data_IF_582495657703
#
_entry.id   IF_582495657703
#
_cell.length_a   1.000
_cell.length_b   1.000
_cell.length_c   1.000
_cell.angle_alpha   90.00
_cell.angle_beta   90.00
_cell.angle_gamma   90.00
#
_symmetry.space_group_name_H-M   'P 1'
#
loop_
_entity.id
_entity.type
_entity.pdbx_description
1 polymer ?
#
# COMPACT_ATOMS: atom_id res chain seq x y z
N UNK A 1 2.25 17.74 -3.88
CA UNK A 1 3.76 17.48 -3.39
C UNK A 1 4.20 17.01 -2.05
N UNK A 2 5.11 16.03 -1.80
CA UNK A 2 5.16 15.46 -0.47
C UNK A 2 5.85 14.42 -0.32
N UNK A 3 6.42 13.77 0.58
CA UNK A 3 7.51 12.80 0.14
C UNK A 3 6.85 11.28 -0.05
N UNK A 4 7.78 10.34 -0.33
CA UNK A 4 6.71 9.19 -0.39
C UNK A 4 5.59 8.70 1.22
N UNK A 5 4.62 8.17 0.21
CA UNK A 5 3.79 7.44 1.36
C UNK A 5 2.91 8.64 1.95
N UNK A 6 3.37 9.80 1.73
CA UNK A 6 2.25 11.18 2.51
C UNK A 6 0.95 11.55 2.56
N UNK A 7 0.54 10.49 1.58
CA UNK A 7 -0.82 10.19 1.78
C UNK A 7 -1.65 11.13 -0.20
N UNK A 8 -0.05 11.49 -0.76
CA UNK A 8 -0.98 12.56 -2.05
C UNK A 8 -1.89 11.42 -2.87
N UNK A 9 -1.44 10.53 -3.67
CA UNK A 9 -2.77 9.34 -4.21
C UNK A 9 -4.04 9.28 -3.27
N UNK A 10 -3.66 8.99 -2.05
CA UNK A 10 -4.62 8.73 -1.33
C UNK A 10 -6.39 9.95 -0.90
N UNK A 11 -5.45 11.26 -1.19
CA UNK A 11 -6.18 12.61 -1.75
C UNK A 11 -6.92 12.62 -2.75
N UNK A 12 -5.78 12.55 -3.66
CA UNK A 12 -6.78 12.34 -5.26
C UNK A 12 -8.10 11.34 -5.52
N UNK A 13 -7.34 10.23 -4.61
CA UNK A 13 -8.73 8.87 -4.80
C UNK A 13 -9.86 10.00 -4.35
N UNK A 14 -10.11 10.28 -2.73
CA UNK A 14 -11.29 11.22 -2.57
C UNK A 14 -11.42 12.56 -3.38
N UNK A 15 -10.16 12.79 -4.11
CA UNK A 15 -11.15 13.87 -4.70
C UNK A 15 -12.01 13.23 -6.10
N UNK A 16 -11.52 12.32 -6.68
CA UNK A 16 -12.47 11.24 -7.56
C UNK A 16 -13.62 10.66 -6.86
N UNK A 17 -13.69 10.40 -5.68
CA UNK A 17 -14.45 10.20 -4.81
C UNK A 17 -15.51 11.00 -4.63
N UNK A 18 -15.58 12.41 -4.06
CA UNK A 18 -16.19 13.36 -3.74
C UNK A 18 -16.80 14.58 -5.10
N UNK A 19 -16.11 14.75 -6.18
CA UNK A 19 -16.23 15.55 -7.23
C UNK A 19 -15.64 14.99 -8.53
N UNK A 20 -15.45 13.28 -8.49
CA UNK A 20 -15.49 12.86 -10.18
C UNK A 20 -16.61 11.87 -9.88
N UNK A 21 -16.32 10.59 -10.84
CA UNK A 21 -17.27 9.80 -11.27
C UNK A 21 -17.67 9.00 -10.21
N UNK A 22 -16.14 9.12 -9.01
CA UNK A 22 -16.34 7.92 -7.85
C UNK A 22 -15.64 6.70 -8.57
N UNK A 23 -15.97 5.38 -8.26
CA UNK A 23 -15.28 4.23 -8.75
C UNK A 23 -16.29 3.10 -8.83
N UNK A 24 -16.65 3.06 -10.07
CA UNK A 24 -17.38 1.95 -10.75
C UNK A 24 -17.30 0.66 -10.16
N UNK A 25 -18.22 -0.66 -10.36
CA UNK A 25 -17.95 -1.61 -9.69
C UNK A 25 -16.68 -2.58 -10.73
N UNK A 26 -16.99 -2.10 -11.94
CA UNK A 26 -15.57 -2.38 -12.93
C UNK A 26 -14.25 -1.93 -12.58
N UNK A 27 -13.90 -0.51 -12.10
CA UNK A 27 -12.91 0.46 -11.58
C UNK A 27 -12.53 -0.52 -10.45
N UNK A 28 -13.31 -0.92 -9.61
CA UNK A 28 -13.24 -1.71 -8.02
C UNK A 28 -12.63 -3.04 -8.57
N UNK A 29 -13.33 -3.58 -9.07
CA UNK A 29 -12.70 -5.12 -9.63
C UNK A 29 -11.17 -4.84 -10.02
N UNK A 30 -10.64 -3.76 -10.92
CA UNK A 30 -9.24 -3.40 -11.32
C UNK A 30 -8.61 -3.36 -10.76
N UNK A 31 -8.64 -3.53 -8.89
CA UNK A 31 -8.07 -2.84 -7.32
C UNK A 31 -7.67 -4.32 -7.09
N UNK A 32 -8.41 -5.52 -7.23
CA UNK A 32 -8.50 -6.53 -6.52
C UNK A 32 -7.51 -7.34 -6.96
N UNK A 33 -6.58 -7.27 -8.02
CA UNK A 33 -4.99 -7.97 -8.35
C UNK A 33 -4.33 -7.41 -7.35
N UNK A 34 -4.28 -5.88 -6.83
CA UNK A 34 -3.20 -4.60 -6.18
C UNK A 34 -3.61 -5.18 -4.85
N UNK A 35 -4.95 -5.61 -4.48
CA UNK A 35 -5.19 -5.67 -2.82
C UNK A 35 -4.25 -7.24 -2.42
N UNK A 36 -4.72 -8.27 -3.31
CA UNK A 36 -3.71 -9.31 -3.22
C UNK A 36 -2.19 -8.95 -3.10
N UNK A 37 -1.70 -8.28 -3.88
CA UNK A 37 0.11 -8.08 -3.99
C UNK A 37 0.20 -7.12 -2.79
N UNK A 38 -0.55 -6.14 -2.43
CA UNK A 38 -0.47 -5.69 -0.75
C UNK A 38 -0.35 -6.48 0.06
N UNK A 39 -1.23 -7.44 0.38
CA UNK A 39 -1.26 -8.54 1.35
C UNK A 39 -0.19 -9.18 1.12
N UNK A 40 0.29 -9.52 0.30
CA UNK A 40 1.94 -10.69 0.03
C UNK A 40 3.00 -9.69 0.19
N UNK A 41 2.99 -8.59 -0.26
CA UNK A 41 4.15 -7.62 -0.23
C UNK A 41 4.32 -7.34 1.39
N UNK A 42 3.29 -7.66 2.31
CA UNK A 42 2.91 -6.89 3.76
C UNK A 42 3.47 -7.91 4.57
N UNK A 43 3.14 -9.26 4.57
CA UNK A 43 3.55 -10.64 5.02
C UNK A 43 5.10 -10.58 4.51
N UNK A 44 5.65 -10.69 3.46
CA UNK A 44 6.85 -10.84 3.06
C UNK A 44 7.72 -9.98 3.65
N UNK A 45 7.42 -8.54 3.93
CA UNK A 45 8.04 -7.67 4.93
C UNK A 45 8.03 -7.80 5.89
N UNK A 46 7.17 -8.43 6.56
CA UNK A 46 7.14 -8.78 7.70
C UNK A 46 7.98 -10.42 7.92
N UNK A 47 8.04 -11.17 7.53
CA UNK A 47 8.69 -12.23 7.40
C UNK A 47 10.27 -11.83 7.41
N UNK A 48 10.70 -10.70 6.30
CA UNK A 48 11.88 -10.34 6.54
C UNK A 48 12.61 -10.03 7.59
N UNK A 49 11.99 -8.88 8.26
CA UNK A 49 12.23 -8.37 9.37
C UNK A 49 11.95 -9.30 10.79
N UNK A 50 11.33 -10.68 10.93
CA UNK A 50 11.47 -11.58 11.57
C UNK A 50 13.14 -11.93 11.59
N UNK A 51 13.71 -11.87 10.97
CA UNK A 51 14.85 -12.66 11.00
C UNK A 51 16.03 -11.05 11.03
N UNK A 52 15.52 -10.15 10.61
CA UNK A 52 16.49 -9.00 10.92
C UNK A 52 16.62 -8.62 12.26
N UNK A 53 15.33 -8.73 12.84
CA UNK A 53 15.24 -8.43 14.29
C UNK A 53 15.14 -9.32 15.06
N UNK A 54 15.42 -10.72 14.63
CA UNK A 54 15.69 -11.90 15.27
C UNK A 54 14.35 -12.74 16.32
N UNK A 55 12.93 -12.19 16.01
CA UNK A 55 12.31 -12.83 16.52
C UNK A 55 11.64 -13.85 16.43
N UNK A 56 11.51 -14.90 17.31
CA UNK A 56 11.02 -16.62 16.65
C UNK A 56 9.60 -16.31 16.49
N UNK A 57 9.05 -17.06 15.42
CA UNK A 57 7.63 -17.86 15.55
C UNK A 57 7.79 -18.71 16.43
N UNK A 58 6.11 -18.20 17.24
CA UNK A 58 5.96 -19.11 18.46
C UNK A 58 4.97 -20.36 18.12
N UNK A 59 4.67 -20.74 16.28
CA UNK A 59 4.50 -21.90 16.47
C UNK A 59 5.19 -22.40 14.98
N UNK A 60 6.04 -23.44 15.44
CA UNK A 60 7.21 -24.49 14.22
C UNK A 60 6.60 -24.67 13.14
N UNK A 61 5.13 -24.66 12.95
CA UNK A 61 4.58 -24.72 11.48
C UNK A 61 4.17 -23.77 10.85
N UNK A 62 4.35 -22.40 11.16
CA UNK A 62 4.68 -20.76 10.41
C UNK A 62 6.24 -20.90 10.04
N UNK A 63 6.95 -21.45 10.23
CA UNK A 63 8.09 -21.62 9.51
C UNK A 63 8.27 -22.24 8.27
N UNK A 64 7.32 -22.90 8.16
CA UNK A 64 6.81 -23.33 6.33
C UNK A 64 5.88 -22.63 6.21
N UNK A 65 5.09 -22.20 6.73
CA UNK A 65 4.33 -20.96 6.11
C UNK A 65 4.69 -19.68 5.68
N UNK A 66 5.77 -19.47 6.45
CA UNK A 66 6.77 -18.45 5.91
C UNK A 66 7.50 -18.51 4.72
N UNK A 67 8.42 -19.87 4.41
CA UNK A 67 8.92 -20.06 3.08
C UNK A 67 8.13 -20.16 2.43
N UNK A 68 6.38 -20.60 2.07
CA UNK A 68 5.66 -20.67 1.23
C UNK A 68 5.34 -19.06 0.50
N UNK A 69 5.30 -18.12 1.55
CA UNK A 69 4.80 -16.68 1.72
C UNK A 69 5.84 -16.34 0.77
N UNK A 70 7.39 -16.33 1.21
CA UNK A 70 8.68 -15.86 0.78
C UNK A 70 8.74 -16.10 -0.45
N UNK A 71 8.21 -17.29 -1.30
CA UNK A 71 8.42 -17.67 -2.39
C UNK A 71 7.64 -17.25 -3.37
N UNK A 72 6.89 -16.75 -3.31
CA UNK A 72 5.68 -16.05 -4.21
C UNK A 72 6.16 -15.03 -4.89
N UNK A 73 6.05 -15.08 -6.19
CA UNK A 73 6.82 -13.54 -6.55
C UNK A 73 4.86 -12.96 -7.34
N UNK A 74 5.48 -11.86 -6.27
CA UNK A 74 4.08 -10.68 -6.29
C UNK A 74 3.70 -10.44 -7.10
N UNK A 75 4.26 -10.28 -8.54
CA UNK A 75 3.80 -9.45 -9.67
C UNK A 75 2.98 -10.55 -10.71
N UNK A 76 3.16 -11.45 -10.08
CA UNK A 76 2.19 -12.90 -11.15
C UNK A 76 1.24 -13.09 -10.24
N UNK A 77 0.91 -12.93 -9.15
CA UNK A 77 -0.22 -12.66 -8.24
C UNK A 77 -1.34 -12.29 -8.75
N UNK A 78 -2.53 -13.02 -9.19
CA UNK A 78 -3.71 -12.54 -9.80
C UNK A 78 -4.87 -13.50 -9.39
N UNK A 79 -4.07 -14.63 -8.12
CA UNK A 79 -5.78 -15.25 -7.81
C UNK A 79 -5.16 -14.67 -6.06
N UNK A 80 -6.14 -14.64 -5.11
CA UNK A 80 -5.97 -15.40 -3.69
C UNK A 80 -6.52 -16.62 -2.98
N UNK A 81 -5.52 -17.61 -3.43
CA UNK A 81 -6.64 -18.83 -2.59
C UNK A 81 -5.72 -19.56 -1.96
N UNK A 82 -6.37 -21.25 -1.73
CA UNK A 82 -5.75 -21.85 -0.58
C UNK A 82 -4.29 -22.03 -1.50
N UNK A 83 -3.53 -22.68 -1.13
CA UNK A 83 -2.96 -22.76 0.68
C UNK A 83 -2.69 -21.61 1.06
N UNK A 84 -2.52 -20.42 0.27
CA UNK A 84 -2.16 -19.01 0.76
C UNK A 84 -2.73 -18.07 1.83
N UNK A 85 -3.71 -18.54 1.54
CA UNK A 85 -5.34 -17.55 2.14
C UNK A 85 -5.00 -18.09 4.11
N UNK A 86 -4.65 -19.49 4.12
CA UNK A 86 -4.25 -20.61 5.31
C UNK A 86 -2.63 -19.72 6.03
N UNK A 87 -1.62 -19.97 4.79
CA UNK A 87 -0.72 -19.73 5.88
C UNK A 87 -0.54 -18.22 6.16
N UNK A 88 -1.20 -17.24 5.34
CA UNK A 88 -1.10 -16.13 5.73
C UNK A 88 -2.26 -15.64 7.16
N UNK A 89 -3.31 -16.57 7.62
CA UNK A 89 -4.14 -15.88 8.52
C UNK A 89 -3.25 -16.64 9.92
N UNK A 90 -2.67 -17.68 9.80
CA UNK A 90 -2.02 -18.51 10.92
C UNK A 90 -0.65 -17.67 11.10
N UNK A 91 0.24 -16.95 9.95
CA UNK A 91 1.17 -16.31 9.81
C UNK A 91 0.88 -14.72 11.12
N UNK A 92 -0.06 -14.48 10.57
CA UNK A 92 -0.85 -12.70 10.79
C UNK A 92 -1.63 -13.52 12.63
N UNK A 93 -1.36 -14.51 12.71
CA UNK A 93 -2.03 -15.41 14.46
C UNK A 93 -0.95 -15.83 15.39
N UNK A 94 0.37 -15.47 14.75
CA UNK A 94 1.60 -15.85 15.40
C UNK A 94 2.00 -14.54 16.42
N UNK A 95 2.23 -14.44 17.52
CA UNK A 95 2.77 -13.86 18.38
C UNK A 95 3.81 -13.30 18.25
N UNK A 96 4.64 -14.32 17.01
CA UNK A 96 6.53 -13.59 17.05
C UNK A 96 5.94 -12.79 15.46
N UNK A 97 4.75 -12.83 14.63
CA UNK A 97 3.93 -11.71 14.03
C UNK A 97 3.88 -10.48 14.43
N UNK A 98 3.08 -10.92 15.30
CA UNK A 98 2.44 -9.94 15.43
C UNK A 98 3.26 -8.35 16.74
N UNK A 99 4.44 -9.27 17.32
CA UNK A 99 5.68 -8.25 18.04
C UNK A 99 6.21 -7.94 17.05
N UNK A 100 6.45 -8.86 15.98
CA UNK A 100 7.35 -7.86 14.64
C UNK A 100 6.48 -6.46 13.95
N UNK A 101 4.90 -6.93 14.18
CA UNK A 101 4.13 -5.38 13.58
C UNK A 101 4.27 -4.69 14.43
N UNK A 102 4.46 -4.92 15.60
CA UNK A 102 4.17 -3.67 16.96
C UNK A 102 5.81 -3.19 17.03
N UNK A 103 6.75 -3.33 15.65
CA UNK A 103 8.23 -3.14 16.00
C UNK A 103 8.28 -2.47 13.96
N UNK A 104 7.31 -2.03 13.66
CA UNK A 104 6.84 -2.17 12.37
C UNK A 104 7.55 -0.73 11.71
N UNK A 105 8.05 0.52 12.74
CA UNK A 105 8.98 1.90 12.54
C UNK A 105 10.02 1.06 12.21
N UNK A 106 10.58 0.07 12.94
CA UNK A 106 12.09 -0.34 12.43
C UNK A 106 12.39 -0.96 11.19
N UNK A 107 11.30 -1.35 10.17
CA UNK A 107 11.53 -1.82 9.08
C UNK A 107 10.10 -1.04 8.00
N UNK A 108 10.14 -1.24 6.73
CA UNK A 108 9.07 -0.98 5.90
C UNK A 108 8.09 -1.71 5.82
N UNK A 109 7.20 -1.27 6.12
CA UNK A 109 5.93 -1.52 6.35
C UNK A 109 4.40 -0.86 5.97
N UNK A 110 3.69 -1.42 4.91
CA UNK A 110 2.71 -0.43 4.51
C UNK A 110 1.62 -0.15 5.74
N UNK A 111 1.29 1.29 5.59
CA UNK A 111 0.27 1.56 6.88
C UNK A 111 -1.29 0.84 6.56
N UNK A 112 -1.23 0.24 5.88
CA UNK A 112 -2.22 -0.62 5.29
C UNK A 112 -2.78 -2.16 5.75
N UNK A 113 -1.57 -2.36 6.32
CA UNK A 113 -0.96 -3.78 6.12
C UNK A 113 -1.94 -4.31 7.56
N UNK A 114 -2.42 -3.73 8.34
CA UNK A 114 -3.15 -4.48 9.41
C UNK A 114 -5.07 -4.51 9.04
N UNK A 115 -4.81 -3.36 8.73
CA UNK A 115 -6.18 -3.54 7.99
C UNK A 115 -6.66 -4.64 6.54
N UNK A 116 -5.64 -4.75 5.93
CA UNK A 116 -6.16 -6.51 4.82
C UNK A 116 -5.97 -7.48 5.34
N UNK A 117 -4.63 -7.44 6.50
CA UNK A 117 -4.26 -8.83 7.20
C UNK A 117 -5.11 -9.06 8.46
N UNK A 118 -6.22 -8.61 8.80
CA UNK A 118 -6.97 -8.53 9.86
C UNK A 118 -8.12 -8.77 9.13
N UNK A 119 -8.20 -8.99 8.34
CA UNK A 119 -9.96 -9.26 7.34
C UNK A 119 -9.82 -10.06 6.37
N UNK A 120 -8.99 -11.22 6.61
CA UNK A 120 -7.98 -11.49 5.03
C UNK A 120 -9.14 -12.88 4.47
N UNK A 121 -10.33 -13.03 5.27
CA UNK A 121 -11.02 -13.99 4.94
C UNK A 121 -12.15 -13.10 4.56
N UNK A 122 -12.60 -11.81 4.19
CA UNK A 122 -13.46 -11.07 3.41
C UNK A 122 -12.80 -11.09 2.02
N UNK A 123 -11.22 -10.71 2.12
CA UNK A 123 -10.98 -10.84 0.88
C UNK A 123 -10.36 -11.64 0.13
N UNK A 124 -10.63 -13.11 0.66
CA UNK A 124 -10.40 -14.75 -0.05
C UNK A 124 -11.96 -15.04 -0.55
N UNK A 125 -12.84 -14.54 -0.12
CA UNK A 125 -14.28 -14.60 -0.37
C UNK A 125 -14.14 -14.75 -1.72
N UNK A 126 -14.97 -15.51 -2.67
CA UNK A 126 -15.03 -15.96 -4.27
C UNK A 126 -15.80 -15.19 -4.60
N UNK A 127 -15.54 -14.27 -5.78
CA UNK A 127 -16.20 -13.15 -6.02
C UNK A 127 -16.14 -12.06 -5.33
N UNK A 128 -14.99 -11.97 -4.27
CA UNK A 128 -14.36 -10.76 -3.83
C UNK A 128 -14.47 -9.57 -4.96
N UNK A 129 -14.99 -8.95 -4.28
CA UNK A 129 -15.21 -7.63 -4.98
C UNK A 129 -14.48 -5.95 -3.98
N UNK A 130 -13.88 -5.18 -4.11
CA UNK A 130 -13.02 -4.27 -3.62
C UNK A 130 -13.79 -3.22 -2.61
N UNK A 131 -14.00 -3.01 -2.05
CA UNK A 131 -15.04 -1.86 -1.45
C UNK A 131 -14.21 -0.55 -1.48
N UNK A 132 -14.93 0.75 -1.71
CA UNK A 132 -14.35 1.86 -1.49
C UNK A 132 -13.37 2.33 -0.63
N UNK A 133 -13.06 1.45 0.38
CA UNK A 133 -12.33 1.54 1.65
C UNK A 133 -10.24 1.12 1.29
N UNK A 134 -11.24 -0.47 0.51
CA UNK A 134 -9.84 -1.27 0.02
C UNK A 134 -9.69 -0.29 -1.01
N UNK A 135 -10.18 0.47 -2.06
CA UNK A 135 -9.26 0.80 -2.82
C UNK A 135 -8.47 2.54 -2.65
N UNK A 136 -9.03 3.26 -1.51
CA UNK A 136 -8.45 4.22 -0.86
C UNK A 136 -7.10 3.39 -0.21
N UNK A 137 -7.30 2.38 0.35
CA UNK A 137 -6.16 1.88 1.03
C UNK A 137 -4.75 1.07 0.33
N UNK A 138 -5.56 0.75 -1.06
CA UNK A 138 -4.53 -0.11 -1.54
C UNK A 138 -3.43 0.78 -2.35
N UNK A 139 -1.97 0.33 -1.93
CA UNK A 139 -0.73 1.08 -2.27
C UNK A 139 -0.55 0.52 -3.31
N UNK A 140 -0.32 1.46 -5.09
CA UNK A 140 -0.36 1.81 -5.56
C UNK A 140 1.03 3.45 -6.04
N UNK A 141 2.58 2.55 -5.98
CA UNK A 141 3.43 3.76 -6.12
C UNK A 141 3.15 4.36 -7.19
N UNK A 142 2.78 5.49 -7.24
CA UNK A 142 3.02 6.81 -8.40
C UNK A 142 5.01 6.96 -9.12
N UNK A 143 4.14 6.63 -10.45
CA UNK A 143 5.87 6.66 -10.96
C UNK A 143 5.23 8.18 -11.78
N UNK A 144 6.21 8.81 -12.16
CA UNK A 144 6.08 10.09 -12.52
C UNK A 144 5.39 11.12 -12.29
N UNK A 145 4.63 11.88 -13.33
CA UNK A 145 3.47 12.74 -12.65
C UNK A 145 2.42 12.70 -13.89
N UNK A 146 0.95 12.67 -13.05
CA UNK A 146 0.11 12.60 -13.37
C UNK A 146 -1.14 13.67 -13.05
N UNK A 147 -1.91 14.00 -13.89
CA UNK A 147 -2.88 14.58 -14.12
C UNK A 147 -4.11 14.43 -14.20
N UNK A 148 -5.04 15.35 -13.06
CA UNK A 148 -6.16 14.92 -13.27
C UNK A 148 -7.36 16.00 -13.29
N UNK A 149 -8.10 16.19 -14.10
CA UNK A 149 -9.00 17.18 -14.08
C UNK A 149 -10.58 16.96 -13.29
N UNK A 150 -10.69 17.59 -12.56
CA UNK A 150 -11.79 17.83 -11.63
C UNK A 150 -12.79 18.99 -12.05
N UNK A 151 -14.05 18.90 -12.31
CA UNK A 151 -14.70 20.09 -12.88
C UNK A 151 -16.01 20.20 -11.26
N UNK A 152 -15.41 21.85 -10.65
CA UNK A 152 -16.22 22.11 -9.31
C UNK A 152 -16.74 23.22 -9.90
N UNK A 153 -18.00 23.26 -9.43
CA UNK A 153 -18.61 24.70 -9.34
C UNK A 153 -18.66 25.16 -10.99
N UNK A 154 -18.19 24.81 -11.97
CA UNK A 154 -17.89 25.61 -13.32
C UNK A 154 -16.00 26.20 -13.02
N UNK A 155 -15.21 25.30 -12.60
CA UNK A 155 -14.32 25.85 -12.39
C UNK A 155 -13.51 24.45 -12.48
N UNK A 156 -12.54 24.04 -13.86
CA UNK A 156 -11.97 22.78 -13.83
C UNK A 156 -10.14 23.00 -12.71
N UNK A 157 -10.54 22.17 -11.83
CA UNK A 157 -9.46 22.02 -10.99
C UNK A 157 -8.69 21.02 -11.84
N UNK A 158 -7.45 21.13 -12.51
CA UNK A 158 -6.47 19.92 -12.50
C UNK A 158 -5.02 20.29 -11.60
N UNK A 159 -5.67 18.63 -10.81
CA UNK A 159 -4.50 17.95 -9.98
C UNK A 159 -3.32 17.72 -10.38
N UNK A 160 -2.56 17.74 -10.21
CA UNK A 160 -1.34 16.77 -10.41
C UNK A 160 -0.81 16.21 -9.69
N UNK A 161 -0.32 14.37 -9.42
CA UNK A 161 0.02 13.65 -8.34
C UNK A 161 1.54 13.45 -9.18
N UNK A 162 2.47 13.09 -7.80
CA UNK A 162 3.61 13.42 -8.28
C UNK A 162 4.41 12.45 -7.47
N UNK A 163 5.18 11.45 -7.99
CA UNK A 163 6.29 10.12 -7.32
C UNK A 163 6.56 11.19 -5.97
N UNK A 164 6.91 10.47 -4.88
CA UNK A 164 7.21 11.07 -3.79
C UNK A 164 8.85 10.60 -3.51
N UNK A 165 8.98 9.83 -4.17
CA UNK A 165 10.47 8.86 -3.85
C UNK A 165 11.77 10.01 -4.67
N UNK A 166 12.77 10.17 -4.04
CA UNK A 166 14.17 10.75 -4.70
C UNK A 166 14.17 10.91 -5.84
N UNK A 167 14.04 9.42 -6.63
CA UNK A 167 14.49 9.17 -7.68
C UNK A 167 13.48 9.87 -9.35
N UNK A 168 12.36 9.92 -8.30
CA UNK A 168 11.12 10.93 -8.80
C UNK A 168 10.68 12.13 -8.55
N UNK A 169 11.98 12.65 -7.86
CA UNK A 169 11.65 14.53 -7.51
C UNK A 169 12.14 14.76 -8.43
N UNK A 170 13.15 14.89 -9.49
CA UNK A 170 13.65 15.36 -10.38
C UNK A 170 12.87 15.20 -11.49
N UNK A 171 11.61 14.57 -11.41
CA UNK A 171 10.73 14.65 -12.67
C UNK A 171 10.09 16.08 -12.86
N UNK A 172 9.49 16.54 -10.97
CA UNK A 172 8.83 17.86 -10.40
C UNK A 172 8.94 19.15 -11.59
N UNK A 173 10.06 19.05 -11.75
CA UNK A 173 10.52 20.22 -12.60
C UNK A 173 9.26 20.64 -13.75
N UNK A 174 9.46 19.37 -14.06
CA UNK A 174 8.30 19.49 -15.87
C UNK A 174 6.58 19.52 -15.29
N UNK A 175 6.43 20.14 -14.16
CA UNK A 175 4.66 20.27 -13.51
C UNK A 175 4.91 21.55 -13.49
N UNK A 176 6.01 22.21 -13.11
CA UNK A 176 5.64 23.31 -12.07
C UNK A 176 5.33 24.74 -12.97
N UNK A 177 5.40 24.68 -13.98
CA UNK A 177 4.52 25.82 -14.91
C UNK A 177 3.27 26.09 -14.75
N UNK A 178 2.85 27.46 -14.90
CA UNK A 178 1.31 27.94 -14.49
C UNK A 178 0.59 26.96 -13.62
N UNK A 179 1.14 26.83 -12.04
CA UNK A 179 0.78 26.30 -11.31
C UNK A 179 0.21 27.74 -10.25
N UNK A 180 -1.08 27.61 -10.31
CA UNK A 180 -2.01 28.39 -8.99
C UNK A 180 -1.88 28.36 -7.78
N UNK A 181 -1.67 27.05 -7.05
CA UNK A 181 -1.72 26.84 -5.57
C UNK A 181 -0.32 25.10 -5.79
N UNK A 182 -0.08 24.93 -4.54
CA UNK A 182 0.40 24.14 -4.28
C UNK A 182 0.17 23.32 -2.89
N UNK A 183 0.14 22.30 -2.61
CA UNK A 183 -0.64 21.36 -1.57
C UNK A 183 0.60 20.61 -1.27
N UNK A 184 1.13 20.69 0.17
CA UNK A 184 2.12 19.99 0.49
C UNK A 184 2.02 19.19 1.48
N UNK A 185 1.80 17.93 1.42
CA UNK A 185 1.24 16.75 2.48
C UNK A 185 3.07 16.33 2.81
N UNK A 186 2.71 16.30 4.63
CA UNK A 186 3.42 15.50 5.49
C UNK A 186 2.55 14.33 6.41
N UNK A 187 3.14 13.19 5.90
CA UNK A 187 2.59 12.32 7.39
C UNK A 187 3.37 12.89 8.33
N UNK A 188 2.16 12.51 9.55
CA UNK A 188 2.28 13.26 11.25
C UNK A 188 3.32 12.06 11.24
N UNK A 189 2.12 10.47 11.18
CA UNK A 189 3.09 9.50 11.42
C UNK A 189 4.59 8.56 11.13
N UNK A 190 5.14 9.73 10.32
CA UNK A 190 6.49 9.10 9.80
C UNK A 190 7.84 9.55 10.42
N UNK A 191 7.22 9.80 11.98
CA UNK A 191 7.98 11.19 12.42
C UNK A 191 8.84 9.99 13.04
N UNK A 192 8.98 8.76 13.64
CA UNK A 192 10.01 7.71 13.95
C UNK A 192 10.17 6.96 13.07
N UNK A 193 10.04 6.91 11.91
CA UNK A 193 10.37 5.82 10.55
C UNK A 193 11.50 6.57 9.43
N UNK A 194 12.06 5.63 9.55
CA UNK A 194 13.64 5.73 8.26
C UNK A 194 12.82 5.99 6.85
N UNK A 195 13.45 7.01 5.65
CA UNK A 195 13.01 6.55 4.44
C UNK A 195 13.56 5.07 4.00
N UNK A 196 12.87 5.06 3.04
CA UNK A 196 13.07 3.57 2.29
C UNK A 196 14.02 3.59 1.34
N UNK A 197 14.30 4.84 1.69
CA UNK A 197 15.65 5.27 0.40
C UNK A 197 16.70 5.58 0.80
N UNK A 198 16.88 5.55 2.34
CA UNK A 198 18.26 5.45 2.77
C UNK A 198 18.54 4.17 3.44
N UNK A 199 18.67 2.94 3.40
CA UNK A 199 19.35 1.80 3.56
C UNK A 199 20.57 1.67 2.13
N UNK A 200 20.48 2.77 1.26
CA UNK A 200 21.35 2.70 0.45
C UNK A 200 22.44 3.59 0.20
N UNK A 201 22.30 4.07 1.49
CA UNK A 201 23.93 5.33 1.75
C UNK A 201 24.59 4.74 3.12
#
# INVERSE_FOLDING_TARGET
VGTGESGKSTFIKQMRIIHGSGYSEEDKKGFTKLVYQNIFTAMQSMIRAMETLKILYKYEQNKANAVLIREVDVEKVMTFEQPYVSAIKTLWNDPGIQECYDRRREYQLSDSAKYYLSDVDRIATPGYLPTQQDVLRVRVPTTGIIEYPFDLENIIFRMVDVGGQRSERRKWIHCFENVTSIMFLVALSEYDQVLVESDNE
#
